data_IF_729409256028
#
_entry.id   IF_729409256028
#
_cell.length_a   1.000
_cell.length_b   1.000
_cell.length_c   1.000
_cell.angle_alpha   90.00
_cell.angle_beta   90.00
_cell.angle_gamma   90.00
#
_symmetry.space_group_name_H-M   'P 1'
#
loop_
_entity.id
_entity.type
_entity.pdbx_description
1 polymer ?
#
# COMPACT_ATOMS: atom_id res chain seq x y z
N UNK A 1 4.90 59.12 11.17
CA UNK A 1 2.88 59.07 10.50
C UNK A 1 2.50 57.92 11.66
N UNK A 2 2.30 58.32 12.77
CA UNK A 2 1.03 59.48 13.26
C UNK A 2 0.18 59.83 12.52
N UNK A 3 -0.97 59.20 12.79
CA UNK A 3 -2.69 59.44 12.65
C UNK A 3 -3.05 58.89 13.96
N UNK A 4 -2.93 59.64 14.98
CA UNK A 4 -3.52 59.67 16.26
C UNK A 4 -5.33 60.07 16.08
N UNK A 5 -6.12 59.28 15.90
CA UNK A 5 -7.65 59.50 16.50
C UNK A 5 -8.13 59.13 17.29
N UNK A 6 -9.03 59.87 18.21
CA UNK A 6 -9.25 59.68 19.67
C UNK A 6 -10.83 59.92 19.81
N UNK A 7 -11.31 60.03 20.83
CA UNK A 7 -12.41 60.12 21.53
C UNK A 7 -14.18 59.39 20.43
N UNK A 8 -14.74 58.67 21.01
CA UNK A 8 -15.70 59.31 22.41
C UNK A 8 -16.22 57.94 23.37
N UNK A 9 -15.97 57.98 24.50
CA UNK A 9 -16.60 57.82 25.80
C UNK A 9 -18.11 58.13 25.69
N UNK A 10 -19.01 57.41 25.59
CA UNK A 10 -20.52 57.06 26.16
C UNK A 10 -20.99 56.10 26.74
N UNK A 11 -21.40 56.83 27.81
CA UNK A 11 -22.91 56.13 28.57
C UNK A 11 -22.75 54.32 29.23
N UNK A 12 -22.25 54.49 30.34
CA UNK A 12 -23.13 53.56 31.61
C UNK A 12 -24.42 52.96 31.42
N UNK A 13 -24.87 52.31 30.75
CA UNK A 13 -25.69 52.04 30.89
C UNK A 13 -26.11 50.18 31.44
N UNK A 14 -26.52 49.69 32.81
CA UNK A 14 -26.57 48.23 33.29
C UNK A 14 -28.35 48.22 33.36
N UNK A 15 -28.57 47.38 32.56
CA UNK A 15 -29.76 46.38 32.40
C UNK A 15 -29.62 44.68 33.04
N UNK A 16 -30.09 44.93 34.23
CA UNK A 16 -30.83 43.23 34.60
C UNK A 16 -29.89 42.31 34.66
N UNK A 17 -29.29 41.25 35.23
CA UNK A 17 -29.25 40.34 36.00
C UNK A 17 -30.50 39.37 35.61
N UNK A 18 -30.89 39.18 34.84
CA UNK A 18 -31.57 38.16 34.29
C UNK A 18 -31.15 36.75 34.46
N UNK A 19 -31.08 36.07 35.70
CA UNK A 19 -30.35 34.67 36.67
C UNK A 19 -31.25 33.85 35.45
N UNK A 20 -30.94 33.80 33.93
CA UNK A 20 -31.21 32.17 33.61
C UNK A 20 -30.24 31.44 33.87
N UNK A 21 -30.21 30.77 34.61
CA UNK A 21 -29.66 29.62 35.08
C UNK A 21 -30.04 28.26 34.39
N UNK A 22 -29.16 28.63 32.72
CA UNK A 22 -29.24 27.62 32.16
C UNK A 22 -28.39 26.42 33.00
N UNK A 23 -28.89 25.38 32.71
CA UNK A 23 -29.32 24.22 32.88
C UNK A 23 -28.28 23.62 31.62
N UNK A 24 -26.75 24.08 31.46
CA UNK A 24 -25.98 23.38 30.53
C UNK A 24 -25.99 22.00 30.97
N UNK A 25 -27.04 21.24 31.04
CA UNK A 25 -26.83 20.35 31.35
C UNK A 25 -25.86 19.54 30.14
N UNK A 26 -24.95 19.08 31.48
CA UNK A 26 -23.37 18.19 30.93
C UNK A 26 -24.21 17.16 29.41
N UNK A 27 -24.08 17.76 28.22
CA UNK A 27 -24.62 16.58 27.51
C UNK A 27 -23.36 15.65 27.13
N UNK A 28 -23.69 14.51 28.13
CA UNK A 28 -23.47 13.52 28.57
C UNK A 28 -23.27 12.74 27.14
N UNK A 29 -22.08 12.87 26.54
CA UNK A 29 -21.68 12.02 25.33
C UNK A 29 -21.95 10.79 25.51
N UNK A 30 -22.90 10.47 24.48
CA UNK A 30 -23.07 8.65 24.52
C UNK A 30 -21.72 7.89 24.82
N UNK A 31 -21.94 6.72 25.88
CA UNK A 31 -20.77 5.90 25.46
C UNK A 31 -20.29 4.73 24.18
N UNK A 32 -21.18 4.61 23.64
CA UNK A 32 -21.58 4.18 22.61
C UNK A 32 -20.69 5.27 21.16
N UNK A 33 -21.20 6.05 21.39
CA UNK A 33 -20.29 7.21 20.23
C UNK A 33 -18.77 7.31 20.49
N UNK A 34 -17.86 7.10 21.90
CA UNK A 34 -16.70 7.05 21.74
C UNK A 34 -16.10 5.75 21.38
N UNK A 35 -17.25 4.68 21.83
CA UNK A 35 -16.91 3.40 21.55
C UNK A 35 -16.68 2.83 19.98
N UNK A 36 -17.40 3.57 19.33
CA UNK A 36 -17.61 3.61 17.70
C UNK A 36 -16.42 4.28 17.11
N UNK A 37 -16.07 5.39 17.42
CA UNK A 37 -14.78 5.72 17.12
C UNK A 37 -13.38 5.03 17.34
N UNK A 38 -12.98 4.38 18.53
CA UNK A 38 -12.40 3.78 18.89
C UNK A 38 -12.41 2.56 17.97
N UNK A 39 -13.58 2.02 17.64
CA UNK A 39 -13.39 1.00 16.92
C UNK A 39 -13.18 1.05 15.33
N UNK A 40 -13.55 2.28 14.98
CA UNK A 40 -13.27 2.83 13.83
C UNK A 40 -11.45 2.57 13.19
N UNK A 41 -10.69 3.50 14.53
CA UNK A 41 -9.52 4.02 14.19
C UNK A 41 -8.66 2.85 14.58
N UNK A 42 -9.06 1.68 15.84
CA UNK A 42 -8.58 0.26 15.75
C UNK A 42 -9.20 -0.33 13.97
N UNK A 43 -10.03 0.03 13.19
CA UNK A 43 -9.63 -0.71 12.28
C UNK A 43 -9.09 -0.09 11.08
N UNK A 44 -8.71 0.99 11.05
CA UNK A 44 -7.77 1.73 10.46
C UNK A 44 -6.29 1.62 10.81
N UNK A 45 -5.47 1.07 11.93
CA UNK A 45 -4.58 0.63 12.48
C UNK A 45 -4.29 -0.42 11.66
N UNK A 46 -5.12 -1.50 12.10
CA UNK A 46 -5.10 -2.72 11.50
C UNK A 46 -4.83 -3.11 9.72
N UNK A 47 -5.27 -1.84 9.55
CA UNK A 47 -5.34 -1.59 7.67
C UNK A 47 -3.91 -1.34 7.52
N UNK A 48 -3.73 -0.10 8.14
CA UNK A 48 -2.13 0.16 8.19
C UNK A 48 -1.07 -0.53 8.39
N UNK A 49 -1.29 -1.77 9.20
CA UNK A 49 -0.28 -2.65 9.26
C UNK A 49 -0.34 -3.71 8.10
N UNK A 50 -1.67 -3.98 7.80
CA UNK A 50 -1.71 -4.83 6.80
C UNK A 50 -0.91 -4.25 5.37
N UNK A 51 -1.32 -3.14 4.79
CA UNK A 51 -0.68 -2.39 4.25
C UNK A 51 0.70 -2.11 4.04
N UNK A 52 1.29 -2.04 5.64
CA UNK A 52 3.24 -2.00 5.63
C UNK A 52 3.59 -3.57 5.39
N UNK A 53 2.79 -4.52 5.69
CA UNK A 53 3.35 -5.95 5.88
C UNK A 53 3.29 -6.09 4.27
N UNK A 54 1.85 -5.51 3.25
CA UNK A 54 1.85 -6.26 1.52
C UNK A 54 3.24 -5.18 1.42
N UNK A 55 3.74 -3.63 1.54
CA UNK A 55 4.60 -3.34 1.20
C UNK A 55 5.80 -4.06 1.32
N UNK A 56 6.50 -4.50 2.30
CA UNK A 56 7.52 -4.91 2.49
C UNK A 56 7.61 -6.25 1.46
N UNK A 57 6.33 -7.10 1.66
CA UNK A 57 6.04 -7.96 0.44
C UNK A 57 6.24 -7.74 -1.03
N UNK A 58 5.85 -6.62 -0.97
CA UNK A 58 6.05 -5.96 -2.74
C UNK A 58 7.39 -5.30 -3.20
N UNK A 59 8.06 -5.07 -1.93
CA UNK A 59 9.66 -4.70 -1.88
C UNK A 59 10.89 -6.07 -2.19
N UNK A 60 10.19 -7.11 -1.96
CA UNK A 60 10.74 -8.23 -1.91
C UNK A 60 11.00 -9.17 -3.42
N UNK A 61 8.99 -8.71 -3.83
CA UNK A 61 8.75 -9.30 -5.00
C UNK A 61 9.71 -8.76 -5.87
N UNK A 62 9.30 -6.65 -6.13
CA UNK A 62 10.19 -6.23 -6.90
C UNK A 62 11.81 -6.80 -7.40
N UNK A 63 12.31 -7.35 -6.13
CA UNK A 63 13.85 -7.24 -6.30
C UNK A 63 13.93 -9.07 -7.09
N UNK A 64 13.26 -9.84 -6.80
CA UNK A 64 12.96 -10.64 -7.30
C UNK A 64 12.69 -11.02 -9.32
N UNK A 65 11.99 -10.50 -9.22
CA UNK A 65 11.26 -9.41 -10.49
C UNK A 65 12.37 -8.89 -11.30
N UNK A 66 13.02 -7.89 -10.50
CA UNK A 66 14.56 -7.41 -11.22
C UNK A 66 15.47 -8.23 -11.55
N UNK A 67 16.01 -9.53 -10.67
CA UNK A 67 16.53 -10.34 -10.61
C UNK A 67 16.32 -11.47 -11.85
N UNK A 68 14.56 -11.83 -11.97
CA UNK A 68 14.41 -12.40 -12.94
C UNK A 68 14.66 -12.13 -14.71
N UNK A 69 14.60 -10.86 -14.75
CA UNK A 69 14.63 -9.76 -15.46
C UNK A 69 16.08 -9.50 -16.12
N UNK A 70 17.10 -9.62 -15.50
CA UNK A 70 18.23 -9.30 -15.67
C UNK A 70 18.87 -10.68 -15.82
N UNK A 71 18.37 -11.36 -15.82
CA UNK A 71 18.61 -13.20 -15.62
C UNK A 71 19.24 -13.50 -17.10
N UNK A 72 20.45 -13.42 -17.55
CA UNK A 72 20.55 -14.11 -18.90
C UNK A 72 20.55 -15.58 -19.07
N UNK A 73 20.08 -16.34 -20.61
CA UNK A 73 20.33 -17.23 -20.72
C UNK A 73 22.04 -18.11 -20.71
N UNK A 74 22.16 -19.09 -19.86
CA UNK A 74 23.23 -19.57 -20.27
C UNK A 74 24.22 -19.82 -21.72
N UNK A 75 25.14 -20.43 -21.70
CA UNK A 75 25.30 -20.53 -23.55
C UNK A 75 24.91 -21.71 -23.91
N UNK A 76 25.05 -23.02 -22.78
CA UNK A 76 24.56 -24.66 -23.40
C UNK A 76 23.21 -24.12 -23.38
N UNK A 77 22.26 -23.77 -22.75
CA UNK A 77 20.69 -22.86 -22.62
C UNK A 77 19.93 -22.49 -23.89
N UNK A 78 21.31 -21.65 -24.60
CA UNK A 78 21.30 -20.86 -26.00
C UNK A 78 21.73 -21.77 -27.11
N UNK A 79 22.20 -22.41 -27.13
CA UNK A 79 22.71 -23.66 -28.01
C UNK A 79 21.77 -25.10 -27.52
N UNK A 80 20.78 -25.63 -26.96
CA UNK A 80 20.21 -26.23 -27.07
C UNK A 80 18.64 -25.76 -26.86
N UNK A 81 18.49 -25.15 -26.69
CA UNK A 81 16.58 -24.39 -26.20
C UNK A 81 16.16 -24.97 -27.66
N UNK A 82 14.92 -24.72 -27.56
CA UNK A 82 13.79 -24.21 -28.68
C UNK A 82 13.63 -22.79 -29.09
N UNK A 83 14.09 -22.65 -30.17
CA UNK A 83 13.08 -21.05 -30.44
C UNK A 83 11.87 -20.45 -29.78
N UNK A 84 11.28 -21.66 -29.67
CA UNK A 84 9.65 -21.20 -29.40
C UNK A 84 10.02 -21.18 -27.72
N UNK A 85 10.33 -21.52 -26.99
CA UNK A 85 10.99 -21.71 -25.89
C UNK A 85 11.38 -20.75 -25.49
N UNK A 86 12.92 -20.02 -26.21
CA UNK A 86 13.10 -19.12 -25.98
C UNK A 86 12.68 -17.53 -26.07
N UNK A 87 11.71 -17.59 -27.09
CA UNK A 87 10.28 -16.83 -27.66
C UNK A 87 9.22 -16.62 -26.38
N UNK A 88 9.07 -17.84 -25.89
CA UNK A 88 8.42 -17.52 -24.77
C UNK A 88 8.33 -17.10 -23.15
N UNK A 89 10.48 -17.08 -23.26
CA UNK A 89 10.82 -17.00 -21.80
C UNK A 89 10.70 -15.16 -22.50
N UNK A 90 11.31 -15.11 -23.46
CA UNK A 90 11.37 -13.36 -23.49
C UNK A 90 9.90 -12.77 -23.57
N UNK A 91 8.95 -13.53 -23.83
CA UNK A 91 8.01 -12.49 -24.14
C UNK A 91 6.96 -12.66 -22.29
N UNK A 92 7.50 -13.15 -21.63
CA UNK A 92 7.41 -13.49 -20.12
C UNK A 92 8.03 -12.74 -19.87
N UNK A 93 9.10 -12.48 -19.68
CA UNK A 93 10.32 -11.36 -19.47
C UNK A 93 9.91 -10.05 -19.85
N UNK A 94 9.61 -9.54 -20.53
CA UNK A 94 8.98 -8.49 -21.02
C UNK A 94 8.13 -7.44 -20.64
N UNK A 95 6.91 -8.73 -20.05
CA UNK A 95 6.08 -8.41 -19.19
C UNK A 95 6.18 -7.54 -17.73
N UNK A 96 7.68 -7.47 -17.46
CA UNK A 96 8.03 -7.14 -16.54
C UNK A 96 8.40 -5.29 -16.05
N UNK A 97 8.28 -4.97 -17.51
CA UNK A 97 8.20 -3.63 -17.89
C UNK A 97 6.88 -3.38 -17.28
N UNK A 98 5.78 -3.68 -17.32
CA UNK A 98 4.48 -2.84 -17.30
C UNK A 98 4.13 -3.32 -15.45
N UNK A 99 4.84 -4.54 -15.00
CA UNK A 99 5.07 -4.46 -13.23
C UNK A 99 5.66 -3.65 -12.64
N UNK A 100 6.59 -3.34 -12.99
CA UNK A 100 7.85 -2.94 -12.18
C UNK A 100 7.24 -1.52 -11.68
N UNK A 101 6.75 -0.51 -12.63
CA UNK A 101 6.40 0.60 -12.19
C UNK A 101 5.12 0.60 -11.45
N UNK A 102 4.08 -0.13 -11.69
CA UNK A 102 3.00 -0.44 -10.41
C UNK A 102 3.94 -0.81 -9.40
N UNK A 103 4.45 -1.62 -9.27
CA UNK A 103 5.08 -2.19 -7.79
C UNK A 103 5.51 -0.86 -7.08
N UNK A 104 6.34 -0.15 -7.61
CA UNK A 104 7.27 1.00 -7.12
C UNK A 104 6.34 2.13 -6.31
N UNK A 105 4.93 2.21 -7.59
CA UNK A 105 4.16 3.55 -7.23
C UNK A 105 3.32 3.21 -5.95
N UNK A 106 3.34 1.80 -5.74
CA UNK A 106 2.69 0.93 -4.48
C UNK A 106 2.94 1.62 -3.37
N UNK A 107 4.39 1.00 -3.50
CA UNK A 107 5.24 0.92 -2.44
C UNK A 107 5.71 2.29 -2.05
N UNK A 108 5.56 3.73 -2.87
CA UNK A 108 5.69 4.96 -2.73
C UNK A 108 4.15 5.15 -1.93
N UNK A 109 3.06 5.11 -2.40
CA UNK A 109 1.63 5.84 -2.12
C UNK A 109 1.72 4.71 -0.81
N UNK A 110 1.91 3.62 -0.41
CA UNK A 110 2.04 2.82 1.08
C UNK A 110 2.70 3.79 2.35
N UNK A 111 3.73 3.93 1.58
CA UNK A 111 4.76 4.90 2.62
C UNK A 111 4.15 6.71 2.85
N UNK A 112 3.84 6.94 1.88
CA UNK A 112 3.43 8.40 1.89
C UNK A 112 1.87 8.39 3.06
N UNK A 113 1.53 7.28 2.92
CA UNK A 113 -0.02 7.33 3.53
C UNK A 113 -0.01 7.34 4.85
N UNK A 114 1.03 6.73 5.75
CA UNK A 114 1.77 6.68 6.92
C UNK A 114 2.01 8.29 7.27
N UNK A 115 2.43 8.93 6.60
CA UNK A 115 2.83 9.94 6.56
C UNK A 115 1.91 11.56 6.47
N UNK A 116 0.37 11.21 6.51
CA UNK A 116 0.11 12.27 5.64
C UNK A 116 -0.74 12.94 6.76
N UNK A 117 -0.71 14.31 6.99
CA UNK A 117 -0.99 15.54 8.40
C UNK A 117 -2.17 15.15 8.86
N UNK A 118 -3.19 14.71 7.64
CA UNK A 118 -4.29 14.09 8.66
C UNK A 118 -4.86 13.09 9.11
N UNK A 119 -3.88 12.08 8.73
CA UNK A 119 -4.01 10.80 9.95
C UNK A 119 -3.16 11.25 11.38
N UNK A 120 -2.01 11.84 11.24
CA UNK A 120 -1.51 12.74 12.48
C UNK A 120 -2.28 13.46 13.50
N UNK A 121 -3.07 14.22 12.79
CA UNK A 121 -3.95 15.27 13.36
C UNK A 121 -5.22 13.65 13.72
N UNK A 122 -5.42 13.18 13.22
CA UNK A 122 -6.77 12.08 13.70
C UNK A 122 -5.95 11.71 14.93
N UNK A 123 -4.55 11.08 14.54
CA UNK A 123 -4.25 9.96 16.03
C UNK A 123 -4.76 10.98 17.17
N UNK A 124 -3.78 12.61 17.02
CA UNK A 124 -3.71 13.45 18.59
C UNK A 124 -4.87 13.73 19.07
N UNK A 125 -5.97 13.15 17.85
CA UNK A 125 -7.53 13.85 18.70
C UNK A 125 -8.03 12.39 19.22
N UNK A 126 -7.57 11.67 19.05
CA UNK A 126 -7.82 9.81 19.33
C UNK A 126 -7.00 9.93 20.78
N UNK A 127 -5.97 10.19 20.97
CA UNK A 127 -5.13 10.09 22.04
C UNK A 127 -5.58 10.86 23.30
N UNK A 128 -5.89 12.14 22.72
CA UNK A 128 -6.46 13.41 23.83
C UNK A 128 -7.62 13.50 24.00
N UNK A 129 -8.59 12.92 23.24
CA UNK A 129 -10.11 13.08 23.52
C UNK A 129 -10.65 11.80 23.45
N UNK A 130 -10.24 10.88 22.56
CA UNK A 130 -11.18 9.47 22.33
C UNK A 130 -10.94 8.51 23.82
N UNK A 131 -9.63 8.42 24.11
CA UNK A 131 -9.41 7.33 24.98
C UNK A 131 -9.71 7.75 26.33
N UNK A 132 -9.13 8.79 26.24
CA UNK A 132 -9.61 9.46 27.74
C UNK A 132 -11.01 9.91 27.61
N UNK A 133 -11.77 9.69 26.85
CA UNK A 133 -13.38 9.80 27.10
C UNK A 133 -13.85 10.76 27.29
N UNK A 134 -12.68 12.28 26.68
CA UNK A 134 -13.21 13.51 27.04
C UNK A 134 -14.36 14.11 25.80
N UNK A 135 -15.46 15.09 26.46
CA UNK A 135 -16.20 15.60 25.64
C UNK A 135 -15.93 16.32 24.23
N UNK A 136 -16.06 16.26 22.97
CA UNK A 136 -15.16 16.82 22.15
C UNK A 136 -16.27 17.67 21.18
N UNK A 137 -16.67 19.06 21.03
CA UNK A 137 -17.49 19.55 20.11
C UNK A 137 -17.88 18.95 18.93
N UNK A 138 -16.80 18.64 18.21
CA UNK A 138 -16.96 18.29 16.94
C UNK A 138 -17.25 16.70 16.53
N UNK A 139 -17.55 15.93 17.41
CA UNK A 139 -17.44 14.82 17.45
C UNK A 139 -18.18 13.96 15.59
N UNK A 140 -19.18 14.90 15.62
CA UNK A 140 -19.81 14.15 14.13
C UNK A 140 -18.75 14.11 12.58
N UNK A 141 -18.26 15.51 12.96
CA UNK A 141 -17.15 15.93 11.74
C UNK A 141 -15.66 14.21 11.82
N UNK A 142 -14.69 14.61 12.99
CA UNK A 142 -14.31 13.41 13.54
C UNK A 142 -14.73 12.16 13.13
N UNK A 143 -16.27 11.77 13.64
CA UNK A 143 -16.66 10.49 12.82
C UNK A 143 -16.42 10.60 11.40
N UNK A 144 -16.66 11.37 10.52
CA UNK A 144 -16.52 11.32 9.36
C UNK A 144 -14.94 11.56 8.24
N UNK A 145 -14.56 12.01 9.05
CA UNK A 145 -12.72 12.16 8.92
C UNK A 145 -12.31 10.94 9.12
N UNK A 146 -12.39 10.15 9.90
CA UNK A 146 -12.15 8.61 10.38
C UNK A 146 -12.61 7.69 9.17
N UNK A 147 -13.77 8.10 9.14
CA UNK A 147 -14.85 7.19 8.18
C UNK A 147 -13.81 7.70 6.37
N UNK A 148 -13.57 8.43 6.04
CA UNK A 148 -12.70 8.96 4.89
C UNK A 148 -11.44 8.35 4.78
N UNK A 149 -10.87 8.45 5.84
CA UNK A 149 -9.67 7.79 5.94
C UNK A 149 -9.37 6.23 6.16
N UNK A 150 -10.57 5.60 6.87
CA UNK A 150 -10.83 4.12 6.70
C UNK A 150 -10.80 3.65 5.47
N UNK A 151 -11.98 4.06 4.29
CA UNK A 151 -12.44 4.08 2.97
C UNK A 151 -10.89 4.34 2.41
N UNK A 152 -10.48 5.26 2.48
CA UNK A 152 -8.88 5.48 1.66
C UNK A 152 -7.63 4.41 2.02
N UNK A 153 -7.45 3.77 3.21
CA UNK A 153 -6.65 2.65 3.55
C UNK A 153 -7.80 1.21 2.65
N UNK A 154 -8.82 1.22 2.85
CA UNK A 154 -9.37 0.31 2.32
C UNK A 154 -8.91 -0.05 0.56
N UNK A 155 -9.13 1.25 -0.23
CA UNK A 155 -8.65 1.34 -1.35
C UNK A 155 -7.11 0.55 -1.45
N UNK A 156 -6.59 1.55 -0.79
CA UNK A 156 -5.21 1.51 -0.96
C UNK A 156 -5.04 0.37 -0.65
N UNK A 157 -5.25 -0.60 0.36
CA UNK A 157 -5.20 -2.00 0.93
C UNK A 157 -5.73 -3.01 -0.39
N UNK A 158 -6.75 -2.51 -1.36
CA UNK A 158 -7.38 -3.63 -2.45
C UNK A 158 -6.36 -3.58 -3.44
N UNK A 159 -6.07 -1.89 -3.57
CA UNK A 159 -5.02 -1.66 -4.83
C UNK A 159 -3.55 -2.24 -5.00
N UNK A 160 -3.36 -2.49 -3.93
CA UNK A 160 -2.00 -3.14 -3.60
C UNK A 160 -2.34 -4.47 -3.84
N UNK A 161 -3.61 -5.22 -3.05
CA UNK A 161 -3.54 -7.03 -3.33
C UNK A 161 -3.82 -7.41 -4.99
N UNK A 162 -4.07 -6.57 -5.59
CA UNK A 162 -3.93 -6.28 -7.03
C UNK A 162 -2.41 -6.40 -7.78
N UNK A 163 -2.19 -5.89 -7.26
CA UNK A 163 -0.79 -5.34 -8.11
C UNK A 163 0.24 -6.21 -7.70
N UNK A 164 0.24 -6.65 -6.65
CA UNK A 164 0.71 -7.99 -5.53
C UNK A 164 0.64 -9.23 -6.29
N UNK A 165 -0.40 -9.65 -6.50
CA UNK A 165 -1.26 -10.76 -7.15
C UNK A 165 -0.76 -10.46 -8.80
N UNK A 166 -0.72 -9.35 -9.96
CA UNK A 166 -0.44 -9.50 -10.90
C UNK A 166 1.04 -9.93 -10.96
N UNK A 167 1.90 -9.18 -10.05
CA UNK A 167 3.08 -9.37 -10.22
C UNK A 167 3.81 -10.83 -9.81
N UNK A 168 3.52 -11.51 -8.72
CA UNK A 168 3.30 -12.81 -8.47
C UNK A 168 3.18 -13.37 -9.87
N UNK A 169 1.92 -13.38 -10.47
CA UNK A 169 1.58 -14.41 -11.75
C UNK A 169 2.69 -14.12 -12.60
N UNK A 170 3.39 -13.06 -13.16
CA UNK A 170 4.45 -12.90 -13.87
C UNK A 170 5.56 -13.55 -13.31
N UNK A 171 6.00 -13.31 -12.26
CA UNK A 171 7.27 -13.78 -11.45
C UNK A 171 6.87 -15.70 -11.91
N UNK A 172 5.61 -16.09 -11.61
CA UNK A 172 5.84 -17.39 -11.85
C UNK A 172 5.32 -17.86 -13.44
N UNK A 173 5.30 -17.05 -14.46
CA UNK A 173 5.42 -17.33 -15.58
C UNK A 173 6.69 -17.44 -16.32
N UNK A 174 7.76 -16.25 -15.58
CA UNK A 174 8.96 -16.24 -15.94
C UNK A 174 9.50 -17.65 -15.85
N UNK A 175 9.58 -17.78 -14.17
CA UNK A 175 9.70 -19.21 -13.80
C UNK A 175 9.78 -20.63 -14.42
N UNK A 176 8.25 -20.30 -15.07
CA UNK A 176 7.75 -21.38 -15.79
C UNK A 176 8.61 -21.83 -17.16
N UNK A 177 8.16 -20.84 -17.65
CA UNK A 177 8.78 -20.81 -18.96
C UNK A 177 10.76 -20.69 -19.10
N UNK A 178 11.24 -20.45 -17.70
CA UNK A 178 12.71 -20.95 -17.95
C UNK A 178 12.63 -22.15 -17.16
N UNK A 179 12.11 -22.66 -16.78
CA UNK A 179 12.45 -24.37 -16.22
C UNK A 179 12.11 -25.51 -17.60
N UNK A 180 10.63 -24.45 -18.38
CA UNK A 180 10.85 -25.97 -19.41
C UNK A 180 11.78 -25.78 -20.57
N UNK A 181 12.43 -24.28 -20.73
CA UNK A 181 13.48 -23.97 -21.51
C UNK A 181 15.06 -24.88 -20.77
N UNK A 182 14.97 -24.93 -19.63
CA UNK A 182 16.17 -25.45 -19.05
C UNK A 182 16.49 -26.80 -19.23
N UNK A 183 14.64 -27.34 -19.31
CA UNK A 183 14.67 -29.02 -19.12
C UNK A 183 14.85 -29.27 -20.73
N UNK A 184 13.95 -28.83 -21.64
CA UNK A 184 14.16 -28.97 -22.93
C UNK A 184 15.83 -28.82 -23.74
N UNK A 185 16.53 -27.84 -23.43
CA UNK A 185 17.83 -27.56 -23.88
C UNK A 185 18.72 -28.70 -22.81
N UNK A 186 18.37 -29.80 -21.58
CA UNK A 186 19.33 -30.11 -21.04
C UNK A 186 18.62 -31.59 -21.75
N UNK A 187 17.67 -32.08 -22.19
CA UNK A 187 17.15 -33.24 -23.07
C UNK A 187 17.50 -33.57 -24.16
N UNK A 188 18.13 -31.92 -24.79
CA UNK A 188 18.25 -31.82 -26.55
C UNK A 188 20.12 -32.21 -26.25
N UNK A 189 20.83 -31.97 -24.84
CA UNK A 189 22.27 -31.77 -24.78
C UNK A 189 22.43 -33.11 -24.65
N UNK A 190 21.39 -34.29 -24.15
CA UNK A 190 21.85 -35.64 -23.12
C UNK A 190 21.78 -36.54 -24.80
N UNK A 191 20.81 -36.21 -25.68
CA UNK A 191 20.45 -36.69 -26.85
C UNK A 191 21.68 -36.28 -27.83
N UNK A 192 22.06 -35.40 -27.94
CA UNK A 192 23.33 -35.24 -28.66
C UNK A 192 24.73 -36.03 -28.72
N UNK A 193 24.19 -35.75 -27.05
CA UNK A 193 25.95 -36.63 -26.61
C UNK A 193 25.75 -38.56 -27.03
N UNK A 194 24.27 -38.69 -27.15
CA UNK A 194 24.21 -40.06 -27.25
C UNK A 194 24.56 -40.70 -28.86
N UNK A 195 23.85 -39.61 -29.34
CA UNK A 195 24.01 -39.84 -30.93
C UNK A 195 25.20 -39.55 -31.32
N UNK A 196 26.13 -39.02 -30.58
CA UNK A 196 27.59 -38.62 -31.20
C UNK A 196 28.39 -40.21 -30.35
N UNK A 197 28.39 -40.90 -29.63
CA UNK A 197 28.90 -42.10 -29.35
C UNK A 197 28.09 -43.25 -30.10
N UNK A 198 27.20 -42.97 -30.83
CA UNK A 198 26.84 -44.10 -31.55
C UNK A 198 27.57 -44.23 -32.70
N UNK A 199 27.63 -42.67 -33.49
CA UNK A 199 28.51 -42.61 -34.33
C UNK A 199 29.58 -43.50 -34.22
N UNK A 200 30.42 -43.16 -32.74
CA UNK A 200 31.99 -43.86 -32.82
C UNK A 200 32.19 -44.81 -32.71
N UNK A 201 30.90 -46.10 -32.84
CA UNK A 201 30.82 -47.44 -32.59
C UNK A 201 31.17 -47.86 -34.00
N UNK A 202 31.15 -47.28 -35.32
CA UNK A 202 30.93 -47.57 -36.43
C UNK A 202 32.36 -47.37 -37.55
N UNK A 203 33.44 -47.01 -36.77
CA UNK A 203 34.76 -46.62 -37.19
C UNK A 203 36.14 -46.90 -36.13
#
# INVERSE_FOLDING_TARGET
MSSSEQVPSDDLNPPAEAAAGGDRGEQDVPLERFQALEAIWKTILGLETSIDTLRLNMDGLRAELESAFKKPLGVEEKVHALQADVLQWTKAKNRVHYALPKLREFIHRATWAQGVPERKRLEEIVEKYIEPRVPLPEMDQVREQLGHLQKDRQVLFAQGNSVYQEGRGILGEIQRALSTLQRNAADRARAKRSAGREKGKHF
#
